data_IF_628648867354
#
_entry.id   IF_628648867354
#
_cell.length_a   1.000
_cell.length_b   1.000
_cell.length_c   1.000
_cell.angle_alpha   90.00
_cell.angle_beta   90.00
_cell.angle_gamma   90.00
#
_symmetry.space_group_name_H-M   'P 1'
#
loop_
_entity.id
_entity.type
_entity.pdbx_description
1 polymer ?
#
# COMPACT_ATOMS: atom_id res chain seq x y z
N UNK A 1 12.97 8.81 -5.25
CA UNK A 1 12.12 8.27 -5.72
C UNK A 1 11.44 8.42 -4.60
N UNK A 2 9.60 8.38 -4.90
CA UNK A 2 8.88 8.04 -3.62
C UNK A 2 7.58 6.57 -4.60
N UNK A 3 7.24 5.96 -3.50
CA UNK A 3 6.29 4.74 -3.82
C UNK A 3 4.80 5.35 -3.50
N UNK A 4 3.62 5.34 -4.12
CA UNK A 4 2.16 5.75 -3.79
C UNK A 4 1.61 4.18 -4.14
N UNK A 5 0.99 3.95 -2.93
CA UNK A 5 0.16 3.09 -3.17
C UNK A 5 -1.24 3.68 -3.16
N UNK A 6 -2.12 2.95 -4.12
CA UNK A 6 -3.44 2.93 -3.91
C UNK A 6 -4.42 1.87 -4.11
N UNK A 7 -5.39 1.72 -2.47
CA UNK A 7 -5.57 0.40 -2.55
C UNK A 7 -7.34 0.37 -2.83
N UNK A 8 -7.60 0.32 -4.03
CA UNK A 8 -9.37 0.40 -4.70
C UNK A 8 -9.67 -1.28 -4.11
N UNK A 9 -11.44 -1.08 -4.41
CA UNK A 9 -11.99 -2.29 -4.11
C UNK A 9 -11.94 -3.52 -5.28
N UNK A 10 -11.15 -2.96 -6.25
CA UNK A 10 -11.05 -3.81 -7.20
C UNK A 10 -9.87 -4.40 -8.11
N UNK A 11 -8.90 -3.41 -7.62
CA UNK A 11 -8.08 -2.77 -8.68
C UNK A 11 -6.67 -2.14 -7.44
N UNK A 12 -5.58 -2.79 -7.45
CA UNK A 12 -4.50 -1.94 -6.58
C UNK A 12 -3.82 -1.76 -7.36
N UNK A 13 -3.30 -0.59 -7.41
CA UNK A 13 -2.27 0.37 -7.92
C UNK A 13 -0.77 0.99 -7.10
N UNK A 14 0.12 0.53 -8.22
CA UNK A 14 1.65 1.19 -7.91
C UNK A 14 1.38 2.17 -8.57
N UNK A 15 2.15 3.29 -7.97
CA UNK A 15 2.71 4.88 -8.68
C UNK A 15 4.10 4.89 -8.29
N UNK A 16 5.54 4.88 -9.24
CA UNK A 16 6.85 4.97 -8.64
C UNK A 16 7.04 6.68 -9.25
N UNK A 17 7.08 8.00 -7.82
CA UNK A 17 7.58 8.90 -9.14
C UNK A 17 9.36 9.13 -8.60
N UNK A 18 9.75 10.30 -9.36
CA UNK A 18 10.98 10.65 -9.16
C UNK A 18 11.35 11.74 -8.55
N UNK A 19 12.38 12.64 -8.14
CA UNK A 19 12.12 13.21 -6.83
C UNK A 19 11.31 14.76 -7.88
N UNK A 20 11.82 15.11 -9.04
CA UNK A 20 10.77 15.97 -10.18
C UNK A 20 9.46 15.83 -10.01
N UNK A 21 8.83 14.76 -9.24
CA UNK A 21 7.35 14.11 -9.33
C UNK A 21 7.16 13.92 -10.72
N UNK A 22 7.76 13.52 -11.72
CA UNK A 22 7.94 12.54 -12.84
C UNK A 22 7.24 11.05 -12.15
N UNK A 23 6.71 10.46 -13.72
CA UNK A 23 6.31 9.37 -13.07
C UNK A 23 6.98 8.27 -13.69
N UNK A 24 7.89 7.70 -12.84
CA UNK A 24 9.02 6.53 -13.83
C UNK A 24 8.11 5.15 -13.71
N UNK A 25 7.35 4.88 -13.55
CA UNK A 25 6.61 3.56 -13.01
C UNK A 25 5.27 3.69 -12.66
N UNK A 26 4.18 2.89 -13.50
CA UNK A 26 2.68 2.66 -12.92
C UNK A 26 2.30 1.62 -13.17
N UNK A 27 1.71 0.59 -12.37
CA UNK A 27 1.07 -0.74 -12.44
C UNK A 27 -0.26 -1.38 -11.60
N UNK A 28 -1.16 -1.73 -12.20
CA UNK A 28 -2.14 -2.24 -10.95
C UNK A 28 -2.37 -3.49 -11.50
N UNK A 29 -2.57 -4.26 -10.02
CA UNK A 29 -2.78 -5.74 -10.22
C UNK A 29 -4.65 -5.92 -10.00
N UNK A 30 -5.16 -6.83 -9.93
CA UNK A 30 -6.27 -7.23 -9.11
C UNK A 30 -6.39 -7.36 -7.86
N UNK A 31 -7.48 -6.60 -6.99
CA UNK A 31 -7.42 -6.57 -5.51
C UNK A 31 -8.20 -8.12 -4.85
N UNK A 32 -6.82 -8.83 -4.20
CA UNK A 32 -7.31 -9.70 -3.48
C UNK A 32 -8.60 -9.80 -2.34
N UNK A 33 -9.69 -9.74 -3.40
CA UNK A 33 -10.73 -9.41 -2.00
C UNK A 33 -10.73 -10.68 -0.73
N UNK A 34 -11.75 -9.79 0.49
CA UNK A 34 -11.84 -10.87 1.62
C UNK A 34 -10.58 -11.65 1.83
N UNK A 35 -9.30 -11.62 1.56
CA UNK A 35 -8.42 -11.91 1.69
C UNK A 35 -6.59 -11.14 1.91
N UNK A 36 -6.75 -10.59 3.26
CA UNK A 36 -5.83 -9.77 4.31
C UNK A 36 -4.32 -10.18 3.87
N UNK A 37 -4.28 -11.81 4.30
CA UNK A 37 -2.71 -11.77 3.30
C UNK A 37 -1.83 -11.74 2.28
N UNK A 38 -3.20 -12.43 1.36
CA UNK A 38 -2.77 -12.00 -0.17
C UNK A 38 -2.97 -10.40 -0.40
N UNK A 39 -3.55 -9.51 0.32
CA UNK A 39 -3.75 -8.00 0.52
C UNK A 39 -1.97 -7.76 0.18
N UNK A 40 -1.37 -8.07 1.28
CA UNK A 40 0.25 -7.69 1.61
C UNK A 40 0.75 -7.49 1.01
N UNK A 41 0.57 -9.28 0.27
CA UNK A 41 1.35 -9.98 -0.74
C UNK A 41 1.68 -8.96 -2.49
N UNK A 42 0.25 -8.63 -2.47
CA UNK A 42 -0.15 -8.11 -3.68
C UNK A 42 0.51 -6.36 -4.09
N UNK A 43 0.15 -5.86 -2.56
CA UNK A 43 1.06 -4.66 -2.25
C UNK A 43 2.32 -4.74 -2.42
N UNK A 44 3.05 -5.54 -1.26
CA UNK A 44 4.74 -6.54 -1.56
C UNK A 44 4.94 -6.30 -3.09
N UNK A 45 4.37 -7.44 -3.63
CA UNK A 45 4.59 -7.60 -5.36
C UNK A 45 4.67 -6.27 -6.03
N UNK A 46 3.83 -5.74 -6.02
CA UNK A 46 3.69 -4.54 -6.56
C UNK A 46 4.73 -3.22 -6.21
N UNK A 47 5.72 -3.30 -5.06
CA UNK A 47 6.31 -2.35 -4.69
C UNK A 47 7.86 -2.68 -5.31
N UNK A 48 7.65 -4.06 -5.37
CA UNK A 48 8.93 -4.78 -5.69
C UNK A 48 9.17 -4.67 -7.59
N UNK A 49 8.07 -4.56 -7.91
CA UNK A 49 7.95 -4.57 -9.62
C UNK A 49 8.53 -2.81 -10.01
N UNK A 50 7.83 -2.12 -9.29
CA UNK A 50 8.14 -0.96 -9.23
C UNK A 50 9.75 -0.26 -8.68
N UNK A 51 10.58 -1.34 -7.89
CA UNK A 51 12.06 -1.13 -7.83
C UNK A 51 12.34 -1.98 -8.61
N UNK A 52 12.19 -3.00 -9.57
CA UNK A 52 12.66 -3.62 -10.16
C UNK A 52 12.84 -2.84 -11.54
N UNK A 53 11.73 -2.01 -11.84
CA UNK A 53 11.58 -1.18 -13.27
C UNK A 53 12.47 -0.36 -13.10
N UNK A 54 12.95 0.37 -11.71
CA UNK A 54 13.49 1.66 -11.37
C UNK A 54 14.99 1.65 -11.23
N UNK A 55 15.39 0.47 -10.77
CA UNK A 55 16.51 -0.34 -10.61
C UNK A 55 16.76 0.83 -9.39
N UNK A 56 15.76 1.49 -8.10
CA UNK A 56 15.65 2.08 -6.84
C UNK A 56 15.29 1.93 -6.04
N UNK A 57 15.37 1.74 -4.69
CA UNK A 57 14.57 1.63 -3.74
C UNK A 57 14.13 3.01 -2.76
N UNK A 58 12.51 3.21 -2.75
CA UNK A 58 11.89 4.32 -2.56
C UNK A 58 11.06 4.17 -1.58
N UNK A 59 10.89 5.22 -0.31
CA UNK A 59 9.83 5.17 0.16
C UNK A 59 8.63 5.10 -0.06
N UNK A 60 7.71 4.07 1.01
CA UNK A 60 6.46 4.09 0.77
C UNK A 60 5.33 4.49 0.98
N UNK A 61 4.20 5.58 0.09
CA UNK A 61 3.31 5.54 0.78
C UNK A 61 1.98 5.17 0.73
N UNK A 62 0.77 5.09 1.53
CA UNK A 62 -0.81 4.42 0.87
C UNK A 62 -1.75 5.27 1.03
N UNK A 63 -2.87 5.53 0.61
CA UNK A 63 -3.97 6.24 0.61
C UNK A 63 -4.45 4.34 0.85
N UNK A 64 -5.24 4.41 2.53
CA UNK A 64 -6.47 3.80 2.23
C UNK A 64 -7.93 4.03 2.78
N UNK A 65 -8.95 3.70 1.97
CA UNK A 65 -10.12 3.68 2.48
C UNK A 65 -10.59 3.45 3.66
N UNK A 66 -10.44 4.00 4.90
CA UNK A 66 -10.06 3.70 6.14
C UNK A 66 -9.55 4.33 7.04
N UNK A 67 -9.77 4.28 7.99
CA UNK A 67 -8.07 4.71 9.42
C UNK A 67 -7.57 3.72 10.38
N UNK A 68 -6.41 4.04 10.67
CA UNK A 68 -5.56 3.33 11.83
C UNK A 68 -6.73 3.64 12.77
N UNK A 69 -7.26 3.22 14.18
CA UNK A 69 -7.33 3.63 15.26
C UNK A 69 -5.99 4.06 15.93
N UNK A 70 -5.91 5.34 16.70
CA UNK A 70 -5.02 5.81 17.45
C UNK A 70 -4.83 4.70 18.72
N UNK A 71 -6.17 4.07 18.87
CA UNK A 71 -6.04 3.41 20.69
C UNK A 71 -5.58 2.27 20.17
N UNK A 72 -6.01 1.50 19.34
CA UNK A 72 -5.86 0.05 19.02
C UNK A 72 -4.70 -0.10 18.04
N UNK A 73 -4.45 0.60 17.36
CA UNK A 73 -3.34 0.76 16.06
C UNK A 73 -4.15 -0.85 15.15
N UNK A 74 -5.19 -0.70 14.72
CA UNK A 74 -5.54 -1.47 13.56
C UNK A 74 -6.88 -0.21 12.63
N UNK A 75 -6.79 -1.31 11.61
CA UNK A 75 -7.62 -0.37 10.87
C UNK A 75 -9.34 -0.51 11.13
N UNK A 76 -10.48 0.69 11.33
CA UNK A 76 -11.50 0.56 10.84
C UNK A 76 -12.26 1.33 10.16
N UNK A 77 -13.55 1.22 9.92
CA UNK A 77 -14.35 1.88 8.77
C UNK A 77 -14.05 1.92 7.70
N UNK A 78 -13.27 0.71 7.56
CA UNK A 78 -12.47 0.67 5.92
C UNK A 78 -13.76 -0.09 4.90
N UNK A 79 -14.02 1.05 4.00
CA UNK A 79 -14.82 -0.11 2.48
C UNK A 79 -14.58 -1.32 2.15
N UNK A 80 -13.08 -2.03 2.16
CA UNK A 80 -12.35 -3.26 2.08
C UNK A 80 -12.42 -3.90 3.43
N UNK A 81 -13.76 -4.32 3.90
CA UNK A 81 -14.07 -4.94 5.18
C UNK A 81 -13.08 -5.82 5.76
N UNK A 82 -11.98 -7.14 4.83
CA UNK A 82 -11.13 -7.73 4.95
C UNK A 82 -9.94 -6.75 6.09
N UNK A 83 -9.85 -5.65 5.76
CA UNK A 83 -8.49 -4.60 6.51
C UNK A 83 -9.27 -4.59 7.77
N UNK A 84 -10.36 -4.03 8.79
CA UNK A 84 -11.17 -3.75 9.21
C UNK A 84 -10.20 -5.04 10.78
N UNK A 85 -9.96 -4.34 11.68
CA UNK A 85 -9.46 -4.74 13.12
C UNK A 85 -8.23 -5.23 12.43
N UNK A 86 -7.38 -5.39 11.50
CA UNK A 86 -5.87 -5.62 11.15
C UNK A 86 -4.63 -4.83 11.56
N UNK A 87 -4.08 -5.21 11.82
CA UNK A 87 -2.61 -3.80 12.00
C UNK A 87 -1.85 -3.65 10.93
N UNK A 88 -2.67 -3.33 9.87
CA UNK A 88 -2.34 -2.55 8.25
C UNK A 88 -0.78 -2.25 8.21
N UNK A 89 -0.92 -1.26 8.40
CA UNK A 89 0.69 -0.32 8.49
C UNK A 89 1.94 -1.24 8.82
N UNK A 90 1.49 -1.87 10.40
CA UNK A 90 2.45 -2.57 10.83
C UNK A 90 3.09 -4.31 10.44
N UNK A 91 2.34 -4.83 9.43
CA UNK A 91 2.13 -6.03 9.13
C UNK A 91 2.80 -5.54 7.69
N UNK A 92 2.26 -4.37 6.26
CA UNK A 92 3.08 -3.62 5.72
C UNK A 92 4.56 -3.31 5.84
N UNK A 93 4.72 -2.52 7.02
CA UNK A 93 6.09 -2.29 7.09
C UNK A 93 6.95 -3.71 7.76
N UNK A 94 6.51 -4.56 7.97
CA UNK A 94 7.22 -5.72 8.61
C UNK A 94 7.86 -6.65 7.16
N UNK A 95 6.74 -6.72 6.45
CA UNK A 95 6.65 -7.11 4.96
C UNK A 95 7.44 -6.37 4.03
N UNK A 96 7.43 -5.27 3.95
CA UNK A 96 8.61 -4.36 3.18
C UNK A 96 10.15 -4.39 3.92
N UNK A 97 10.15 -4.86 5.41
CA UNK A 97 11.26 -4.07 5.96
C UNK A 97 11.82 -2.83 5.80
N UNK A 98 11.52 -2.20 5.80
CA UNK A 98 10.75 -0.63 5.83
C UNK A 98 9.52 0.25 6.71
N UNK A 99 9.76 1.12 6.99
CA UNK A 99 8.77 2.12 7.11
C UNK A 99 7.52 2.48 6.23
N UNK A 100 6.39 2.21 6.48
CA UNK A 100 4.71 2.57 5.42
C UNK A 100 4.17 3.45 5.90
N UNK A 101 4.25 4.34 5.33
CA UNK A 101 3.46 5.56 5.76
C UNK A 101 1.29 5.40 5.47
N UNK A 102 0.58 5.26 6.16
CA UNK A 102 -0.15 5.53 5.66
C UNK A 102 -1.29 6.98 5.72
N UNK A 103 -1.75 6.92 5.30
CA UNK A 103 -2.92 8.12 4.58
C UNK A 103 -4.60 8.21 4.52
N UNK A 104 -5.61 8.44 5.36
CA UNK A 104 -6.87 8.37 4.64
C UNK A 104 -6.71 9.11 3.78
N UNK A 105 -7.70 8.51 2.45
CA UNK A 105 -8.08 8.85 1.22
C UNK A 105 -9.00 10.03 1.21
N UNK A 106 -9.80 9.72 2.63
CA UNK A 106 -10.89 11.02 3.06
C UNK A 106 -10.59 12.46 3.50
#
# INVERSE_FOLDING_TARGET
MRIGIDLGGTKTEVIALGDAGEQLYRHRLPTPRDDYRQTIETIATLVDMAEQATGQRGTVGMGIPGSISPYTGVVKNANSTWLNGQPFDKDLSARLQREVRLANDA
#
